data_IF_018280766395
#
_entry.id   IF_018280766395
#
_cell.length_a   1.000
_cell.length_b   1.000
_cell.length_c   1.000
_cell.angle_alpha   90.00
_cell.angle_beta   90.00
_cell.angle_gamma   90.00
#
_symmetry.space_group_name_H-M   'P 1'
#
loop_
_entity.id
_entity.type
_entity.pdbx_description
1 polymer ?
#
# COMPACT_ATOMS: atom_id res chain seq x y z
N UNK A 1 6.87 -10.95 16.75
CA UNK A 1 7.21 -9.24 16.34
C UNK A 1 6.16 -9.37 15.18
N UNK A 2 5.00 -8.69 14.76
CA UNK A 2 4.27 -9.06 13.52
C UNK A 2 4.90 -8.31 12.15
N UNK A 3 4.99 -8.85 11.22
CA UNK A 3 5.78 -8.34 9.88
C UNK A 3 4.47 -7.60 9.24
N UNK A 4 4.83 -6.38 8.71
CA UNK A 4 3.47 -5.75 7.82
C UNK A 4 4.29 -5.49 6.40
N UNK A 5 4.00 -6.11 4.93
CA UNK A 5 4.24 -5.66 3.87
C UNK A 5 3.51 -4.10 3.95
N UNK A 6 4.19 -2.86 3.42
CA UNK A 6 3.49 -1.67 3.29
C UNK A 6 3.96 -1.70 1.71
N UNK A 7 2.70 -1.46 1.07
CA UNK A 7 2.87 -1.22 -0.53
C UNK A 7 2.58 0.34 -0.66
N UNK A 8 3.54 1.18 -1.44
CA UNK A 8 3.76 2.26 -1.50
C UNK A 8 3.44 2.45 -3.39
N UNK A 9 2.42 3.37 -3.83
CA UNK A 9 1.98 3.38 -4.98
C UNK A 9 2.47 5.22 -5.64
N UNK A 10 2.07 5.25 -6.61
CA UNK A 10 2.53 6.78 -7.08
C UNK A 10 1.48 7.66 -7.41
N UNK A 11 1.18 8.07 -6.09
CA UNK A 11 0.19 9.67 -5.69
C UNK A 11 1.11 10.20 -4.71
N UNK A 12 0.95 11.48 -5.23
CA UNK A 12 1.61 12.52 -3.93
C UNK A 12 1.30 12.46 -2.94
N UNK A 13 0.16 12.11 -2.43
CA UNK A 13 0.39 10.97 -1.00
C UNK A 13 1.45 10.22 -0.28
N UNK A 14 2.10 9.87 -1.41
CA UNK A 14 3.66 8.77 -1.09
C UNK A 14 4.11 9.47 -0.04
N UNK A 15 4.33 10.62 0.06
CA UNK A 15 5.36 11.63 1.34
C UNK A 15 4.44 11.14 2.51
N UNK A 16 3.22 10.46 2.69
CA UNK A 16 2.71 10.46 4.01
C UNK A 16 2.76 8.78 4.42
N UNK A 17 3.30 8.08 3.49
CA UNK A 17 3.92 6.69 3.70
C UNK A 17 4.99 6.24 4.87
N UNK A 18 5.87 8.17 4.58
CA UNK A 18 7.41 8.05 5.45
C UNK A 18 6.59 8.00 7.11
N UNK A 19 5.91 8.84 7.33
CA UNK A 19 4.79 9.20 8.60
C UNK A 19 4.14 7.87 8.81
N UNK A 20 3.29 7.06 8.26
CA UNK A 20 2.90 5.47 8.34
C UNK A 20 3.88 4.64 8.77
N UNK A 21 4.95 4.40 7.76
CA UNK A 21 5.86 3.62 8.40
C UNK A 21 6.21 3.95 9.85
N UNK A 22 6.95 5.15 9.76
CA UNK A 22 7.66 5.58 11.23
C UNK A 22 6.67 5.01 12.17
N UNK A 23 5.31 5.41 12.19
CA UNK A 23 4.63 4.82 13.38
C UNK A 23 4.45 4.06 13.55
N UNK A 24 4.14 2.93 13.09
CA UNK A 24 3.80 1.19 13.00
C UNK A 24 4.94 0.53 13.42
N UNK A 25 6.52 1.27 13.12
CA UNK A 25 7.90 0.38 13.25
C UNK A 25 8.20 0.89 14.78
N UNK A 26 7.18 2.65 15.00
CA UNK A 26 7.74 2.52 16.52
C UNK A 26 6.21 1.70 17.78
N UNK A 27 5.48 1.21 16.61
CA UNK A 27 4.50 0.32 17.56
C UNK A 27 5.19 -1.16 17.83
N UNK A 28 5.92 -1.43 17.56
CA UNK A 28 6.85 -2.92 17.49
C UNK A 28 6.84 -3.56 16.35
N UNK A 29 5.69 -3.25 15.26
CA UNK A 29 6.05 -3.88 13.93
C UNK A 29 6.64 -3.90 12.98
N UNK A 30 7.78 -5.23 12.55
CA UNK A 30 8.46 -5.15 11.47
C UNK A 30 7.91 -4.57 10.00
N UNK A 31 8.32 -3.61 9.45
CA UNK A 31 7.57 -3.03 8.37
C UNK A 31 8.97 -2.60 6.97
N UNK A 32 8.54 -4.05 5.95
CA UNK A 32 8.75 -4.10 4.68
C UNK A 32 8.43 -3.41 3.44
N UNK A 33 9.24 -2.47 3.29
CA UNK A 33 8.10 -1.61 1.61
C UNK A 33 8.38 -2.37 0.44
N UNK A 34 7.62 -2.10 -0.05
CA UNK A 34 7.17 -2.16 -1.74
C UNK A 34 7.01 -1.26 -2.23
N UNK A 35 7.85 -0.19 -3.48
CA UNK A 35 7.62 0.49 -4.13
C UNK A 35 7.20 0.69 -5.32
N UNK A 36 6.09 0.67 -5.80
CA UNK A 36 6.21 0.83 -7.47
C UNK A 36 7.00 1.65 -8.14
N UNK A 37 7.06 1.91 -9.31
CA UNK A 37 8.43 2.63 -9.92
C UNK A 37 7.93 4.16 -10.27
N UNK A 38 6.35 4.18 -9.59
CA UNK A 38 5.74 5.76 -9.61
C UNK A 38 6.29 6.29 -8.82
N UNK A 39 5.88 5.11 -7.41
CA UNK A 39 6.00 5.78 -5.94
C UNK A 39 7.37 6.48 -5.59
N UNK A 40 8.42 5.81 -5.71
CA UNK A 40 9.77 6.35 -6.03
C UNK A 40 10.15 8.12 -6.50
N UNK A 41 9.19 8.50 -7.61
CA UNK A 41 9.35 9.77 -8.23
C UNK A 41 8.82 10.40 -7.01
N UNK A 42 8.03 10.32 -6.41
CA UNK A 42 7.49 10.91 -5.35
C UNK A 42 8.01 11.11 -3.62
N UNK A 43 8.84 9.95 -3.58
CA UNK A 43 9.83 9.34 -2.42
C UNK A 43 10.76 8.80 -2.22
N UNK A 44 12.17 8.83 -2.09
CA UNK A 44 12.89 7.59 -2.42
C UNK A 44 12.87 6.21 -1.28
N UNK A 45 13.31 5.21 -1.47
CA UNK A 45 13.60 4.07 -1.18
C UNK A 45 14.34 4.55 0.13
N UNK A 46 15.50 5.16 0.16
CA UNK A 46 16.11 5.65 1.39
C UNK A 46 15.63 6.04 2.64
N UNK A 47 14.67 7.02 2.45
CA UNK A 47 13.68 7.24 3.47
C UNK A 47 12.94 6.33 4.28
N UNK A 48 12.30 5.70 3.05
CA UNK A 48 11.55 4.36 3.86
C UNK A 48 12.54 3.03 4.16
N UNK A 49 13.51 3.08 3.85
CA UNK A 49 14.65 2.01 4.53
C UNK A 49 15.28 2.59 5.97
N UNK A 50 15.35 3.48 5.90
CA UNK A 50 16.12 4.51 7.11
C UNK A 50 15.10 4.10 8.11
N UNK A 51 13.63 4.46 8.22
CA UNK A 51 12.66 4.64 9.12
C UNK A 51 12.51 3.67 9.30
N UNK A 52 12.00 2.21 8.43
CA UNK A 52 11.58 0.75 8.71
C UNK A 52 13.23 0.14 9.59
N UNK A 53 14.06 0.18 9.21
CA UNK A 53 15.53 -0.60 9.43
C UNK A 53 15.35 -1.83 8.42
N UNK A 54 14.52 -1.93 7.41
CA UNK A 54 14.77 -2.89 6.80
C UNK A 54 14.72 -2.80 5.26
N UNK A 55 15.04 -4.05 4.79
CA UNK A 55 15.15 -3.70 3.20
C UNK A 55 13.73 -3.46 2.37
N UNK A 56 13.84 -2.34 1.45
CA UNK A 56 13.04 -2.22 0.45
C UNK A 56 12.87 -2.53 -0.94
N UNK A 57 11.64 -3.04 -1.70
CA UNK A 57 11.81 -3.71 -2.87
C UNK A 57 10.97 -2.74 -3.92
N UNK A 58 11.80 -2.66 -4.89
CA UNK A 58 11.15 -1.49 -6.10
C UNK A 58 10.90 -2.52 -7.18
N UNK A 59 11.98 -3.26 -7.66
CA UNK A 59 11.79 -4.41 -8.92
C UNK A 59 11.65 -5.73 -8.61
N UNK A 60 10.63 -6.25 -9.49
CA UNK A 60 10.77 -7.71 -9.23
C UNK A 60 11.51 -8.56 -9.76
N UNK A 61 12.90 -8.28 -10.47
CA UNK A 61 13.58 -8.85 -11.09
C UNK A 61 15.15 -8.22 -10.20
N UNK A 62 15.21 -7.47 -9.02
CA UNK A 62 16.55 -7.31 -8.68
C UNK A 62 16.25 -8.68 -7.23
N UNK A 63 16.82 -9.77 -7.57
CA UNK A 63 17.29 -11.04 -7.16
C UNK A 63 18.49 -11.55 -6.45
N UNK A 64 18.62 -10.93 -4.75
CA UNK A 64 19.70 -11.34 -4.23
C UNK A 64 19.86 -12.63 -3.72
N UNK A 65 19.07 -13.04 -3.85
CA UNK A 65 18.85 -14.43 -2.95
C UNK A 65 18.97 -15.30 -3.93
N UNK A 66 19.57 -16.64 -4.59
CA UNK A 66 19.35 -17.13 -5.41
C UNK A 66 18.46 -18.49 -4.90
N UNK A 67 18.23 -18.51 -3.32
CA UNK A 67 17.28 -19.94 -2.45
C UNK A 67 16.05 -19.25 -2.11
N UNK A 68 15.59 -17.56 -2.21
CA UNK A 68 14.11 -17.47 -2.28
C UNK A 68 13.97 -16.01 -3.48
N UNK A 69 12.20 -16.61 -3.68
CA UNK A 69 11.90 -15.57 -4.73
C UNK A 69 11.14 -14.35 -3.56
N UNK A 70 11.72 -13.20 -3.64
CA UNK A 70 11.64 -12.01 -3.09
C UNK A 70 9.90 -11.88 -2.98
N UNK A 71 9.17 -11.65 -4.23
CA UNK A 71 7.95 -11.25 -3.71
C UNK A 71 7.17 -12.39 -3.42
N UNK A 72 7.02 -13.95 -3.44
CA UNK A 72 7.04 -14.93 -2.47
C UNK A 72 7.82 -14.63 -0.97
N UNK A 73 8.27 -14.56 -0.73
CA UNK A 73 8.93 -14.39 0.49
C UNK A 73 8.23 -13.78 1.38
N UNK A 74 8.22 -11.87 0.75
CA UNK A 74 7.51 -10.89 1.18
C UNK A 74 6.38 -11.37 1.69
N UNK A 75 5.59 -12.12 0.36
CA UNK A 75 3.73 -12.81 0.62
C UNK A 75 3.83 -13.56 2.16
N UNK A 76 4.96 -14.56 2.00
CA UNK A 76 4.77 -15.65 3.13
C UNK A 76 5.12 -14.91 4.53
N UNK A 77 6.21 -14.00 4.32
CA UNK A 77 7.00 -13.73 5.80
C UNK A 77 5.62 -12.40 6.41
N UNK A 78 4.99 -11.77 5.33
CA UNK A 78 4.18 -10.93 5.89
C UNK A 78 2.83 -11.44 6.75
N UNK A 79 2.25 -10.73 7.82
CA UNK A 79 1.61 -11.16 8.54
C UNK A 79 -0.28 -10.49 8.14
N UNK A 80 0.02 -8.97 7.29
CA UNK A 80 -0.60 -8.03 6.99
C UNK A 80 -0.44 -7.50 5.98
N UNK A 81 -1.00 -6.98 4.94
CA UNK A 81 -0.78 -6.12 3.79
C UNK A 81 -1.59 -4.74 3.41
N UNK A 82 -0.38 -3.59 4.11
CA UNK A 82 -1.01 -2.62 3.69
C UNK A 82 -0.69 -1.44 2.78
N UNK A 83 -1.43 -1.73 1.42
CA UNK A 83 -1.21 -0.54 0.66
C UNK A 83 -1.94 1.03 1.32
N UNK A 84 -0.80 1.86 0.77
CA UNK A 84 -1.45 3.10 1.53
C UNK A 84 0.14 4.02 0.99
N UNK A 85 -0.04 5.31 0.24
CA UNK A 85 -1.55 5.10 -0.67
C UNK A 85 -1.84 4.03 -1.64
N UNK A 86 -2.86 4.10 -1.99
CA UNK A 86 -3.49 3.16 -3.24
C UNK A 86 -3.90 4.00 -4.34
N UNK A 87 -3.43 4.16 -5.79
CA UNK A 87 -3.98 4.78 -6.60
C UNK A 87 -5.02 4.11 -7.14
N UNK A 88 -6.09 4.58 -8.15
CA UNK A 88 -6.73 4.16 -8.64
C UNK A 88 -6.29 2.68 -9.64
N UNK A 89 -5.08 3.28 -10.85
CA UNK A 89 -4.27 2.38 -11.23
C UNK A 89 -3.74 0.72 -10.26
N UNK A 90 -3.06 1.02 -9.82
CA UNK A 90 -2.96 -0.33 -8.55
C UNK A 90 -4.37 -0.69 -7.72
N UNK A 91 -5.14 0.10 -8.05
CA UNK A 91 -6.99 -0.44 -7.56
C UNK A 91 -7.63 -1.40 -8.53
N UNK A 92 -7.03 -1.08 -9.49
CA UNK A 92 -7.71 -2.04 -10.81
C UNK A 92 -6.78 -3.36 -11.26
N UNK A 93 -5.11 -2.72 -11.17
CA UNK A 93 -4.42 -3.96 -11.26
C UNK A 93 -4.90 -5.32 -10.29
N UNK A 94 -4.84 -4.54 -8.86
CA UNK A 94 -5.07 -5.67 -7.49
C UNK A 94 -6.63 -6.33 -8.31
N UNK A 95 -7.66 -5.53 -8.53
CA UNK A 95 -8.92 -6.46 -8.79
C UNK A 95 -9.09 -7.15 -9.58
N UNK A 96 -8.14 -7.04 -10.67
CA UNK A 96 -8.34 -7.96 -11.93
C UNK A 96 -6.45 -8.96 -11.78
N UNK A 97 -6.47 -8.99 -10.35
CA UNK A 97 -5.29 -10.06 -10.42
C UNK A 97 -3.78 -9.92 -11.46
N UNK A 98 -3.67 -8.74 -11.86
CA UNK A 98 -2.26 -8.48 -13.01
C UNK A 98 -1.32 -8.52 -11.65
N UNK A 99 -0.13 -9.18 -12.31
CA UNK A 99 1.23 -8.99 -11.51
C UNK A 99 1.99 -8.94 -11.78
N UNK A 100 2.41 -7.58 -12.51
CA UNK A 100 3.65 -7.25 -13.46
C UNK A 100 4.67 -6.22 -12.60
N UNK A 101 4.41 -6.23 -11.84
CA UNK A 101 5.55 -5.55 -10.90
C UNK A 101 5.16 -6.29 -9.20
N UNK A 102 6.73 -5.77 -8.81
CA UNK A 102 7.20 -6.18 -7.02
C UNK A 102 5.83 -6.29 -6.33
N UNK A 103 4.94 -5.42 -6.04
CA UNK A 103 4.32 -4.94 -5.35
C UNK A 103 2.69 -5.70 -5.60
N UNK A 104 2.27 -6.27 -7.38
CA UNK A 104 1.41 -6.53 -7.72
C UNK A 104 0.96 -8.70 -7.52
N UNK A 105 2.64 -8.90 -7.81
CA UNK A 105 2.93 -10.06 -7.70
C UNK A 105 2.95 -10.75 -6.51
N UNK A 106 3.03 -9.93 -5.50
CA UNK A 106 3.47 -9.94 -3.91
C UNK A 106 2.15 -10.57 -3.05
N UNK A 107 0.97 -9.11 -3.43
CA UNK A 107 -0.24 -8.87 -3.19
C UNK A 107 -1.18 -10.43 -3.61
N UNK A 108 -0.77 -10.31 -5.56
CA UNK A 108 -1.35 -11.60 -5.53
C UNK A 108 -0.78 -13.32 -5.06
N UNK A 109 0.61 -13.25 -4.39
CA UNK A 109 1.09 -14.21 -3.41
C UNK A 109 0.54 -14.10 -2.36
N UNK A 110 -0.24 -13.78 -2.06
CA UNK A 110 -0.35 -13.20 -0.47
C UNK A 110 -1.51 -14.00 -0.02
N UNK A 111 -1.99 -14.87 0.68
CA UNK A 111 -3.22 -15.61 1.34
C UNK A 111 -3.50 -15.75 2.48
N UNK A 112 -4.72 -15.57 3.15
CA UNK A 112 -5.61 -15.95 3.75
C UNK A 112 -5.03 -14.94 5.01
N UNK A 113 -4.48 -13.41 5.00
CA UNK A 113 -3.94 -12.65 5.83
C UNK A 113 -4.98 -11.40 5.17
N UNK A 114 -4.79 -10.26 6.32
CA UNK A 114 -5.66 -9.15 6.10
C UNK A 114 -4.87 -8.28 5.17
N UNK A 115 -5.97 -7.76 4.50
CA UNK A 115 -5.42 -6.78 4.08
C UNK A 115 -6.05 -5.33 3.43
N UNK A 116 -5.31 -4.12 3.83
CA UNK A 116 -5.90 -2.75 3.73
C UNK A 116 -5.62 -2.06 2.53
N UNK A 117 -6.26 -1.14 2.24
CA UNK A 117 -6.09 -0.44 1.01
C UNK A 117 -6.39 0.78 1.54
N UNK A 118 -5.83 1.83 1.16
CA UNK A 118 -5.96 3.14 1.46
C UNK A 118 -5.62 4.10 0.17
N UNK A 119 -7.17 4.52 -0.42
CA UNK A 119 -7.11 5.20 -2.04
C UNK A 119 -6.98 6.52 -1.40
N UNK A 120 -6.12 7.02 -2.39
CA UNK A 120 -5.73 8.34 -2.30
C UNK A 120 -5.31 8.23 -3.89
N UNK A 121 -6.45 9.64 -4.39
CA UNK A 121 -6.45 10.16 -6.26
C UNK A 121 -7.15 11.55 -6.10
N UNK A 122 -7.09 12.05 -7.06
CA UNK A 122 -8.68 13.37 -7.43
C UNK A 122 -10.04 12.93 -7.56
N UNK A 123 -10.79 13.50 -6.89
CA UNK A 123 -12.04 13.46 -6.69
C UNK A 123 -12.74 12.63 -7.72
N UNK A 124 -12.57 13.30 -8.53
CA UNK A 124 -13.29 12.86 -10.21
C UNK A 124 -12.57 11.12 -10.38
N UNK A 125 -11.46 11.12 -10.04
CA UNK A 125 -10.81 9.37 -10.80
C UNK A 125 -11.98 8.62 -9.50
N UNK A 126 -11.56 9.11 -8.09
CA UNK A 126 -12.29 8.28 -6.88
C UNK A 126 -13.66 8.18 -7.27
N UNK A 127 -14.33 9.05 -7.47
CA UNK A 127 -15.74 9.04 -8.15
C UNK A 127 -16.15 8.25 -9.52
N UNK A 128 -15.22 7.88 -10.55
CA UNK A 128 -15.03 7.24 -11.26
C UNK A 128 -15.70 6.10 -11.16
N UNK A 129 -16.58 5.70 -12.70
CA UNK A 129 -17.87 4.55 -11.86
C UNK A 129 -16.78 3.27 -12.28
N UNK A 130 -15.57 3.23 -12.88
CA UNK A 130 -14.95 2.02 -12.68
C UNK A 130 -13.78 1.70 -11.53
N UNK A 131 -13.33 2.93 -10.93
CA UNK A 131 -12.37 2.93 -9.63
C UNK A 131 -13.56 2.43 -8.71
N UNK A 132 -14.88 2.70 -9.02
CA UNK A 132 -15.90 2.49 -7.75
C UNK A 132 -16.46 1.11 -8.23
N UNK A 133 -16.43 0.69 -9.15
CA UNK A 133 -16.58 -1.35 -9.02
C UNK A 133 -15.59 -1.86 -8.85
N UNK A 134 -14.24 -1.50 -9.36
CA UNK A 134 -12.82 -2.68 -9.11
C UNK A 134 -12.88 -2.32 -7.36
N UNK A 135 -13.17 -0.91 -6.65
CA UNK A 135 -12.82 -1.15 -5.61
C UNK A 135 -14.09 -1.71 -4.29
N UNK A 136 -14.97 -1.84 -5.10
CA UNK A 136 -16.70 -3.03 -4.47
C UNK A 136 -15.87 -4.64 -5.17
N UNK A 137 -15.66 -4.40 -6.18
CA UNK A 137 -14.75 -5.73 -6.17
C UNK A 137 -13.79 -6.36 -4.95
N UNK A 138 -12.78 -5.63 -4.70
CA UNK A 138 -11.69 -6.06 -3.72
C UNK A 138 -12.43 -6.02 -2.37
N UNK A 139 -13.44 -4.97 -1.76
CA UNK A 139 -14.26 -5.67 -1.14
C UNK A 139 -15.44 -6.69 -0.93
N UNK A 140 -15.76 -7.01 -1.82
CA UNK A 140 -16.43 -8.57 -2.33
C UNK A 140 -15.25 -9.28 -2.08
N UNK A 141 -14.11 -9.01 -2.35
CA UNK A 141 -12.75 -10.42 -1.97
C UNK A 141 -12.25 -9.96 -0.37
N UNK A 142 -12.56 -9.33 0.37
CA UNK A 142 -12.22 -9.48 1.65
C UNK A 142 -11.08 -8.55 1.93
N UNK A 143 -11.17 -7.51 1.17
CA UNK A 143 -10.32 -6.40 0.96
C UNK A 143 -10.60 -5.42 2.19
N UNK A 144 -9.81 -5.17 2.95
CA UNK A 144 -10.36 -3.55 4.13
C UNK A 144 -9.90 -2.44 3.45
N UNK A 145 -10.74 -1.71 3.28
CA UNK A 145 -10.49 -0.01 3.10
C UNK A 145 -10.53 0.87 3.85
N UNK A 146 -9.67 1.65 4.24
CA UNK A 146 -9.51 3.15 5.18
C UNK A 146 -10.14 4.22 4.17
N UNK A 147 -11.44 4.64 3.96
CA UNK A 147 -12.07 5.79 3.24
C UNK A 147 -10.87 6.57 3.19
N UNK A 148 -10.81 7.36 2.08
CA UNK A 148 -10.31 8.83 1.87
C UNK A 148 -11.26 9.48 2.28
N UNK A 149 -10.29 11.41 3.04
CA UNK A 149 -10.58 11.99 3.45
C UNK A 149 -11.89 13.11 2.21
N UNK A 150 -12.35 13.95 2.89
CA UNK A 150 -12.81 14.82 2.21
C UNK A 150 -11.17 16.09 2.09
N UNK A 151 -11.38 17.06 1.50
CA UNK A 151 -9.87 17.87 1.82
C UNK A 151 -9.63 18.44 0.33
N UNK A 152 -9.27 19.39 0.70
CA UNK A 152 -8.84 20.30 -0.49
C UNK A 152 -7.03 19.70 -1.07
N UNK A 153 -7.67 19.09 -2.12
CA UNK A 153 -6.48 18.28 -2.85
C UNK A 153 -5.36 18.98 -3.79
N UNK A 154 -4.47 18.42 -4.03
CA UNK A 154 -3.00 19.07 -4.68
C UNK A 154 -3.55 20.08 -5.87
N UNK A 155 -4.76 19.07 -6.77
CA UNK A 155 -5.08 20.31 -7.98
C UNK A 155 -5.71 20.82 -7.62
N UNK A 156 -6.37 21.73 -6.58
CA UNK A 156 -6.87 22.26 -5.99
C UNK A 156 -8.85 22.12 -5.97
N UNK A 157 -8.84 21.11 -6.55
CA UNK A 157 -10.37 20.84 -6.43
C UNK A 157 -10.17 20.17 -4.39
N UNK A 158 -11.53 20.78 -4.09
CA UNK A 158 -12.41 20.18 -2.98
C UNK A 158 -13.38 19.02 -3.18
N UNK A 159 -12.87 17.81 -2.49
CA UNK A 159 -13.89 16.59 -2.26
C UNK A 159 -13.37 15.43 -1.63
N UNK A 160 -13.96 14.01 -1.96
CA UNK A 160 -13.19 13.11 -1.29
C UNK A 160 -12.19 12.48 -2.25
N UNK A 161 -10.94 12.21 -1.48
CA UNK A 161 -10.01 11.69 -2.41
C UNK A 161 -8.75 11.48 -2.04
N UNK A 162 -8.45 12.24 -0.92
CA UNK A 162 -7.11 12.60 -0.24
C UNK A 162 -7.36 11.57 0.53
N UNK A 163 -5.48 10.76 0.77
CA UNK A 163 -5.32 9.68 1.90
C UNK A 163 -6.54 9.75 3.19
N UNK A 164 -6.55 8.85 3.43
CA UNK A 164 -7.36 9.08 5.09
C UNK A 164 -6.36 9.27 6.14
N UNK A 165 -6.69 9.60 7.34
CA UNK A 165 -5.97 9.88 8.33
C UNK A 165 -4.75 9.10 8.44
N UNK A 166 -3.46 9.58 9.57
CA UNK A 166 -2.40 8.55 9.41
C UNK A 166 -3.00 7.24 10.93
N UNK A 167 -3.84 8.28 11.40
CA UNK A 167 -4.18 7.47 12.99
C UNK A 167 -5.14 6.56 12.50
N UNK A 168 -5.95 6.72 11.57
CA UNK A 168 -7.02 5.75 11.25
C UNK A 168 -6.91 4.52 10.62
N UNK A 169 -5.28 4.72 9.52
CA UNK A 169 -4.69 3.69 9.24
C UNK A 169 -4.15 3.02 10.03
N UNK A 170 -3.29 3.36 11.24
CA UNK A 170 -2.25 2.81 12.04
C UNK A 170 -3.32 2.43 12.99
N UNK A 171 -5.04 2.72 13.62
CA UNK A 171 -5.67 2.00 14.11
C UNK A 171 -6.49 0.97 13.79
N UNK A 172 -6.52 0.89 12.63
CA UNK A 172 -7.12 -0.07 11.58
C UNK A 172 -6.22 -1.30 11.10
N UNK A 173 -5.26 -0.88 11.75
CA UNK A 173 -3.66 -2.40 11.54
C UNK A 173 -3.64 -2.79 12.77
N UNK A 174 -3.64 -2.29 13.93
CA UNK A 174 -3.63 -2.80 15.00
C UNK A 174 -5.26 -3.71 15.14
N UNK A 175 -6.57 -3.01 14.92
CA UNK A 175 -7.08 -3.52 14.86
C UNK A 175 -7.33 -5.27 14.25
N UNK A 176 -6.70 -5.75 13.04
CA UNK A 176 -6.93 -6.70 12.25
C UNK A 176 -5.24 -7.54 12.78
N UNK A 177 -4.34 -7.02 13.10
CA UNK A 177 -3.33 -7.52 13.79
C UNK A 177 -3.77 -8.67 15.32
N UNK A 178 -4.90 -7.44 15.96
CA UNK A 178 -4.61 -8.24 17.49
C UNK A 178 -6.15 -8.66 17.35
#
# INVERSE_FOLDING_TARGET
MKNIALGITGSIAAYKAADIANKITKLGYSVTAIMTKSAIEFITPLTIQTLTKNKDYTDLFDEDNPSEVNHIAVAHKADLFLIAPATANFIAKASHGFADDMLTSSLLAFKDKPIIVCPAMNTAMYENAVTQENIARLKNLGYHFVEPRNALLACGDTGKGALADINDIVNKVEELLN
#
